data_IF_569237223329
#
_entry.id   IF_569237223329
#
_cell.length_a   1.000
_cell.length_b   1.000
_cell.length_c   1.000
_cell.angle_alpha   90.00
_cell.angle_beta   90.00
_cell.angle_gamma   90.00
#
_symmetry.space_group_name_H-M   'P 1'
#
loop_
_entity.id
_entity.type
_entity.pdbx_description
1 polymer ?
#
# COMPACT_ATOMS: atom_id res chain seq x y z
N UNK A 1 14.32 -10.66 -5.29
CA UNK A 1 12.89 -10.49 -4.77
C UNK A 1 12.46 -8.67 -4.61
N UNK A 2 11.59 -8.48 -5.06
CA UNK A 2 11.00 -7.00 -5.38
C UNK A 2 9.70 -6.66 -4.51
N UNK A 3 9.72 -5.56 -3.69
CA UNK A 3 8.57 -5.18 -3.23
C UNK A 3 8.05 -4.02 -3.08
N UNK A 4 6.58 -3.66 -3.57
CA UNK A 4 6.52 -2.35 -4.04
C UNK A 4 5.26 -1.55 -3.61
N UNK A 5 4.92 -0.58 -2.84
CA UNK A 5 3.85 0.06 -2.43
C UNK A 5 4.05 1.14 -1.20
N UNK A 6 2.91 1.01 -0.97
CA UNK A 6 2.51 2.92 0.11
C UNK A 6 2.92 2.10 1.37
N UNK A 7 4.00 2.31 2.54
CA UNK A 7 4.18 1.67 3.24
C UNK A 7 3.94 2.81 4.65
N UNK A 8 3.33 4.02 4.42
CA UNK A 8 3.24 4.86 5.59
C UNK A 8 4.44 5.04 6.49
N UNK A 9 5.53 4.70 6.14
CA UNK A 9 6.53 4.12 7.50
C UNK A 9 7.91 5.68 7.42
N UNK A 10 7.82 5.96 8.69
CA UNK A 10 9.05 7.02 9.04
C UNK A 10 10.37 6.66 9.29
N UNK A 11 11.85 6.78 9.13
CA UNK A 11 12.76 6.61 9.39
C UNK A 11 13.64 7.55 8.80
N UNK A 12 14.34 8.84 10.09
CA UNK A 12 15.29 9.94 9.84
C UNK A 12 16.55 8.88 8.85
N UNK A 13 17.35 8.37 9.46
CA UNK A 13 18.19 7.66 8.32
C UNK A 13 17.92 7.45 6.93
N UNK A 14 17.24 6.23 7.03
CA UNK A 14 17.08 5.58 5.73
C UNK A 14 16.33 6.20 4.77
N UNK A 15 15.21 6.94 5.14
CA UNK A 15 14.21 7.27 4.70
C UNK A 15 13.81 8.74 4.65
N UNK A 16 15.30 9.77 5.07
CA UNK A 16 15.54 11.59 5.45
C UNK A 16 13.42 12.04 6.12
N UNK A 17 13.24 11.00 6.47
CA UNK A 17 12.08 11.65 7.69
C UNK A 17 12.36 12.79 8.35
N UNK A 18 11.63 13.02 8.93
CA UNK A 18 11.68 14.20 9.80
C UNK A 18 11.64 13.60 11.96
N UNK A 19 10.93 12.22 11.48
CA UNK A 19 11.35 11.39 12.62
C UNK A 19 11.25 9.98 12.04
N UNK A 20 11.77 9.57 13.45
CA UNK A 20 10.88 7.59 13.16
C UNK A 20 10.06 6.96 13.93
N UNK A 21 9.47 6.59 13.29
CA UNK A 21 7.98 5.95 13.82
C UNK A 21 8.50 4.67 14.34
N UNK A 22 7.75 3.37 15.09
CA UNK A 22 7.88 2.35 15.11
C UNK A 22 7.77 1.46 14.21
N UNK A 23 6.85 1.34 13.16
CA UNK A 23 6.53 1.05 12.21
C UNK A 23 7.86 0.91 11.14
N UNK A 24 8.82 2.28 11.00
CA UNK A 24 9.92 2.38 9.76
C UNK A 24 10.70 1.84 10.96
N UNK A 25 11.17 1.68 11.73
CA UNK A 25 12.07 1.11 12.43
C UNK A 25 12.10 -0.30 12.01
N UNK A 26 10.94 -0.95 12.23
CA UNK A 26 10.28 -1.74 11.59
C UNK A 26 10.76 -2.81 10.18
N UNK A 27 10.16 -1.82 9.67
CA UNK A 27 10.58 -1.85 8.03
C UNK A 27 12.27 -1.90 7.32
N UNK A 28 12.51 -0.78 8.32
CA UNK A 28 14.28 -1.01 8.86
C UNK A 28 14.86 -2.36 8.51
N UNK A 29 15.32 -2.87 9.87
CA UNK A 29 15.21 -3.97 10.63
C UNK A 29 15.11 -4.71 9.50
N UNK A 30 13.79 -5.23 8.81
CA UNK A 30 13.75 -6.15 8.18
C UNK A 30 14.42 -6.08 6.64
N UNK A 31 14.13 -4.91 6.11
CA UNK A 31 14.96 -4.84 4.71
C UNK A 31 16.96 -5.13 5.07
N UNK A 32 16.83 -4.81 6.16
CA UNK A 32 18.53 -5.62 6.50
C UNK A 32 18.59 -6.55 7.01
N UNK A 33 17.57 -7.84 7.31
CA UNK A 33 17.33 -8.91 7.58
C UNK A 33 17.43 -9.86 6.64
N UNK A 34 16.85 -9.15 5.57
CA UNK A 34 16.39 -9.68 4.20
C UNK A 34 17.23 -9.22 3.12
N UNK A 35 18.39 -8.47 3.22
CA UNK A 35 19.23 -7.91 2.09
C UNK A 35 18.57 -7.20 1.11
N UNK A 36 17.87 -6.67 1.53
CA UNK A 36 16.66 -5.20 0.61
C UNK A 36 17.56 -3.85 0.95
N UNK A 37 17.66 -3.41 -0.58
CA UNK A 37 18.10 -2.29 -0.72
C UNK A 37 16.53 -1.04 -1.23
N UNK A 38 16.67 0.03 -0.90
CA UNK A 38 15.22 0.84 -1.00
C UNK A 38 15.60 1.72 -2.00
N UNK A 39 14.92 2.10 -2.76
CA UNK A 39 15.92 2.60 -4.54
C UNK A 39 15.10 3.73 -5.02
N UNK A 40 13.97 4.46 -3.85
CA UNK A 40 12.98 5.61 -3.88
C UNK A 40 14.18 6.83 -3.26
N UNK A 41 14.52 7.58 -3.79
CA UNK A 41 15.35 8.21 -3.45
C UNK A 41 14.97 9.91 -2.83
N UNK A 42 13.43 10.23 -3.51
CA UNK A 42 13.32 11.13 -3.52
C UNK A 42 11.53 11.11 -2.90
N UNK A 43 10.80 12.44 -2.14
CA UNK A 43 9.52 12.13 -1.81
C UNK A 43 8.91 11.67 -2.73
N UNK A 44 8.13 11.15 -2.36
CA UNK A 44 6.93 10.48 -2.97
C UNK A 44 5.60 11.27 -2.58
N UNK A 45 5.32 11.36 -1.33
CA UNK A 45 3.91 12.20 -1.37
C UNK A 45 4.63 13.94 -1.44
N UNK A 46 3.66 14.47 -1.76
CA UNK A 46 3.75 15.98 -2.06
C UNK A 46 2.92 16.59 -1.01
N UNK A 47 3.19 17.76 0.12
CA UNK A 47 2.17 18.13 0.85
C UNK A 47 1.20 18.86 0.29
N UNK A 48 0.07 18.05 0.26
CA UNK A 48 -1.65 19.12 -0.31
C UNK A 48 -2.13 19.58 1.01
N UNK A 49 -1.28 19.92 2.69
CA UNK A 49 -2.34 20.37 3.80
C UNK A 49 -1.04 21.12 4.39
N UNK A 50 -1.11 22.24 5.05
CA UNK A 50 -0.63 23.30 5.81
C UNK A 50 0.39 22.81 6.75
N UNK A 51 1.74 22.44 7.08
CA UNK A 51 2.60 21.74 8.54
C UNK A 51 2.91 20.32 7.78
N UNK A 52 2.58 20.05 6.58
CA UNK A 52 3.12 18.50 5.86
C UNK A 52 4.23 18.84 5.44
N UNK A 53 5.37 17.85 5.57
CA UNK A 53 7.05 17.41 4.70
C UNK A 53 6.35 16.79 3.83
N UNK A 54 7.34 17.10 2.64
CA UNK A 54 8.00 16.41 1.64
C UNK A 54 8.40 14.62 2.14
N UNK A 55 7.74 13.70 2.03
CA UNK A 55 7.91 12.31 2.92
C UNK A 55 8.09 11.08 1.63
N UNK A 56 9.24 10.19 2.00
CA UNK A 56 9.17 9.02 1.21
C UNK A 56 8.57 7.83 1.61
N UNK A 57 7.30 7.63 1.32
CA UNK A 57 6.31 6.71 1.52
C UNK A 57 6.22 5.21 0.87
N UNK A 58 6.16 5.85 -0.56
CA UNK A 58 5.81 4.79 -1.64
C UNK A 58 7.48 4.05 -1.06
N UNK A 59 8.06 2.89 -0.86
CA UNK A 59 8.73 2.48 -1.08
C UNK A 59 8.93 0.63 -2.43
N UNK A 60 10.14 0.97 -3.02
CA UNK A 60 10.59 0.04 -3.67
C UNK A 60 11.86 -0.81 -3.43
N UNK A 61 11.83 -1.65 -2.22
CA UNK A 61 12.35 -2.66 -1.82
C UNK A 61 13.14 -3.92 -2.46
N UNK A 62 14.48 -4.19 -2.91
CA UNK A 62 14.68 -5.07 -3.81
C UNK A 62 15.59 -6.02 -3.55
N UNK A 63 16.33 -7.28 -3.81
CA UNK A 63 17.71 -8.05 -3.36
C UNK A 63 18.81 -8.16 -4.65
N UNK A 64 17.96 -7.07 -5.49
CA UNK A 64 19.03 -6.89 -6.61
C UNK A 64 18.54 -5.70 -7.44
N UNK A 65 19.60 -4.61 -6.53
CA UNK A 65 19.26 -2.72 -7.04
C UNK A 65 19.64 -3.07 -8.72
N UNK A 66 20.50 -3.55 -9.31
CA UNK A 66 21.15 -3.52 -10.67
C UNK A 66 20.35 -4.14 -11.59
N UNK A 67 19.46 -4.57 -11.48
CA UNK A 67 18.23 -5.04 -12.41
C UNK A 67 17.03 -3.81 -12.59
N UNK A 68 16.64 -2.82 -11.65
CA UNK A 68 15.81 -2.09 -11.81
C UNK A 68 16.39 -0.43 -11.90
N UNK A 69 15.71 0.22 -12.79
CA UNK A 69 15.35 1.74 -12.19
C UNK A 69 14.17 2.03 -12.15
N UNK A 70 14.26 3.31 -11.23
CA UNK A 70 12.97 3.59 -10.62
C UNK A 70 12.91 5.19 -11.08
N UNK A 71 12.18 5.60 -11.12
CA UNK A 71 11.55 6.83 -12.00
C UNK A 71 10.27 7.21 -11.65
N UNK A 72 10.26 8.95 -10.84
CA UNK A 72 9.14 9.48 -10.43
C UNK A 72 8.76 10.01 -11.31
N UNK A 73 7.10 10.48 -11.48
CA UNK A 73 6.64 11.11 -11.99
C UNK A 73 5.84 12.00 -11.47
N UNK A 74 5.01 13.41 -11.77
CA UNK A 74 3.57 14.05 -11.35
C UNK A 74 2.85 13.12 -10.91
N UNK A 75 1.91 13.31 -9.67
CA UNK A 75 0.59 12.50 -9.59
C UNK A 75 -0.25 12.47 -10.54
N UNK A 76 -0.95 11.35 -10.63
CA UNK A 76 -1.76 11.13 -11.56
C UNK A 76 -3.18 11.97 -10.77
N UNK A 77 -3.84 12.99 -11.71
CA UNK A 77 -4.91 13.48 -11.07
C UNK A 77 -4.93 14.61 -10.30
N UNK A 78 -5.43 14.31 -9.05
CA UNK A 78 -5.63 15.04 -7.77
C UNK A 78 -5.06 14.25 -6.53
N UNK A 79 -3.56 13.27 -6.94
CA UNK A 79 -3.40 12.27 -5.94
C UNK A 79 -2.48 13.85 -5.43
N UNK A 80 -2.03 13.46 -4.00
CA UNK A 80 -0.73 13.36 -3.41
C UNK A 80 0.31 13.15 -3.42
N UNK A 81 0.09 11.91 -3.84
CA UNK A 81 1.52 10.61 -4.21
C UNK A 81 1.73 11.10 -5.62
N UNK A 82 3.21 11.23 -6.02
CA UNK A 82 3.80 10.59 -7.27
C UNK A 82 4.12 9.83 -7.83
N UNK A 83 3.55 9.42 -9.40
CA UNK A 83 3.73 8.11 -9.54
C UNK A 83 5.08 7.50 -9.98
N UNK A 84 4.96 6.46 -9.20
CA UNK A 84 6.94 5.68 -9.64
C UNK A 84 6.74 4.73 -10.41
N UNK A 85 7.65 4.94 -11.45
CA UNK A 85 7.71 4.04 -12.33
C UNK A 85 8.84 3.15 -12.17
N UNK A 86 8.82 1.69 -11.83
CA UNK A 86 9.95 0.81 -12.05
C UNK A 86 10.12 0.00 -13.72
N UNK A 87 11.21 0.41 -14.00
CA UNK A 87 11.64 -0.72 -15.29
C UNK A 87 12.70 -1.71 -14.82
N UNK A 88 12.29 -3.02 -15.23
CA UNK A 88 13.36 -3.88 -15.29
C UNK A 88 13.71 -4.36 -16.31
N UNK A 89 14.84 -3.95 -17.20
CA UNK A 89 14.93 -4.29 -18.78
C UNK A 89 15.25 -6.01 -18.93
N UNK A 90 15.46 -6.52 -17.82
CA UNK A 90 15.74 -7.82 -18.33
C UNK A 90 14.73 -8.91 -17.82
N UNK A 91 13.51 -8.59 -17.46
CA UNK A 91 12.45 -8.86 -16.80
C UNK A 91 12.27 -10.09 -17.89
N UNK A 92 12.19 -11.45 -17.62
CA UNK A 92 11.50 -12.36 -18.02
C UNK A 92 10.22 -11.99 -19.32
N UNK A 93 9.82 -12.46 -20.45
CA UNK A 93 8.63 -12.23 -20.39
C UNK A 93 7.50 -12.77 -20.12
N UNK A 94 6.83 -12.55 -19.11
CA UNK A 94 5.71 -13.21 -18.68
C UNK A 94 4.84 -14.27 -19.85
N UNK A 95 5.01 -15.31 -19.84
CA UNK A 95 4.35 -16.32 -20.39
C UNK A 95 3.12 -15.52 -20.47
N UNK A 96 2.55 -15.24 -21.88
CA UNK A 96 1.61 -15.28 -22.70
C UNK A 96 0.39 -16.17 -21.42
N UNK A 97 -0.29 -15.73 -20.28
CA UNK A 97 -1.44 -16.15 -19.98
C UNK A 97 -2.55 -16.56 -21.29
N UNK A 98 -2.92 -17.82 -21.19
CA UNK A 98 -4.09 -18.22 -22.08
C UNK A 98 -5.19 -17.39 -21.72
N UNK A 99 -6.52 -16.68 -22.59
CA UNK A 99 -7.37 -15.92 -22.00
C UNK A 99 -8.13 -16.36 -21.32
N UNK A 100 -8.05 -16.00 -20.09
CA UNK A 100 -8.70 -16.55 -18.44
C UNK A 100 -9.97 -15.81 -19.01
N UNK A 101 -11.09 -16.71 -18.28
CA UNK A 101 -12.54 -15.55 -18.46
C UNK A 101 -12.48 -14.83 -16.93
N UNK A 102 -12.12 -13.54 -16.92
CA UNK A 102 -12.26 -12.93 -16.16
C UNK A 102 -13.63 -12.66 -15.77
N UNK A 103 -13.98 -12.75 -14.35
CA UNK A 103 -14.69 -12.90 -13.57
C UNK A 103 -14.92 -11.30 -13.77
N UNK A 104 -15.95 -10.09 -14.30
CA UNK A 104 -16.11 -8.82 -14.28
C UNK A 104 -17.47 -8.73 -13.27
N UNK A 105 -17.57 -7.95 -12.45
CA UNK A 105 -18.57 -7.45 -11.84
C UNK A 105 -19.11 -6.26 -11.80
N UNK A 106 -20.14 -6.37 -12.55
CA UNK A 106 -20.84 -4.80 -12.72
C UNK A 106 -21.38 -4.38 -11.54
N UNK A 107 -21.01 -3.08 -11.36
CA UNK A 107 -21.49 -2.26 -10.08
C UNK A 107 -22.84 -1.98 -10.66
N UNK A 108 -23.26 -1.80 -11.92
CA UNK A 108 -25.32 -1.89 -11.84
C UNK A 108 -25.82 -3.18 -11.58
N UNK A 109 -25.21 -4.09 -11.79
CA UNK A 109 -26.00 -5.82 -11.19
C UNK A 109 -25.68 -6.26 -10.21
N UNK A 110 -25.24 -5.21 -9.19
CA UNK A 110 -25.01 -5.75 -7.42
C UNK A 110 -26.85 -5.20 -6.96
N UNK A 111 -26.87 -5.99 -6.32
CA UNK A 111 -28.20 -6.20 -5.50
C UNK A 111 -27.99 -5.10 -3.94
N UNK A 112 -28.04 -3.93 -4.83
CA UNK A 112 -28.13 -3.00 -3.90
C UNK A 112 -28.64 -2.92 -2.64
N UNK A 113 -30.28 -3.00 -2.84
CA UNK A 113 -31.13 -2.96 -1.78
C UNK A 113 -30.78 -4.21 -0.71
N UNK A 114 -30.44 -5.46 -1.45
CA UNK A 114 -30.19 -6.69 -0.20
C UNK A 114 -28.80 -6.21 0.83
N UNK A 115 -27.70 -5.70 -0.26
CA UNK A 115 -26.82 -5.25 0.68
C UNK A 115 -27.12 -3.94 1.56
N UNK A 116 -28.07 -3.09 1.35
CA UNK A 116 -27.98 -1.96 2.42
C UNK A 116 -29.11 -2.22 3.39
N UNK A 117 -30.20 -3.52 3.19
CA UNK A 117 -30.99 -4.01 4.21
C UNK A 117 -29.71 -5.33 5.19
N UNK A 118 -29.24 -5.67 4.55
CA UNK A 118 -28.06 -6.31 5.37
C UNK A 118 -26.77 -5.71 6.61
N UNK A 119 -26.52 -4.69 5.97
CA UNK A 119 -25.57 -3.34 6.50
C UNK A 119 -26.86 -2.98 7.74
N UNK A 120 -27.86 -2.52 7.37
CA UNK A 120 -29.19 -1.84 8.38
C UNK A 120 -29.20 -3.33 9.53
N UNK A 121 -29.78 -4.41 9.37
CA UNK A 121 -29.85 -5.19 10.09
C UNK A 121 -28.87 -5.76 10.69
N UNK A 122 -27.34 -5.68 10.34
CA UNK A 122 -26.85 -6.04 11.12
C UNK A 122 -26.24 -5.68 12.13
N UNK A 123 -26.03 -6.64 13.51
CA UNK A 123 -26.03 -5.37 14.72
C UNK A 123 -24.65 -5.19 15.10
N UNK A 124 -24.47 -4.21 14.46
CA UNK A 124 -23.27 -3.14 14.41
C UNK A 124 -22.37 -3.47 15.77
N UNK A 125 -23.45 -2.86 16.97
CA UNK A 125 -22.81 -2.52 18.57
C UNK A 125 -22.28 -4.04 18.94
N UNK A 126 -22.88 -4.77 18.54
CA UNK A 126 -22.60 -6.33 19.09
C UNK A 126 -21.13 -7.04 18.53
N UNK A 127 -20.63 -6.75 17.34
CA UNK A 127 -19.57 -7.04 16.50
C UNK A 127 -18.14 -6.22 16.88
N UNK A 128 -18.59 -4.63 16.28
CA UNK A 128 -17.96 -3.94 16.23
C UNK A 128 -17.47 -2.58 16.79
N UNK A 129 -18.98 -2.26 17.28
CA UNK A 129 -18.65 -1.02 18.48
C UNK A 129 -18.34 -1.45 19.77
N UNK A 130 -18.47 -2.33 20.01
CA UNK A 130 -18.41 -3.25 21.55
C UNK A 130 -17.03 -2.97 22.49
N UNK A 131 -16.03 -3.09 21.40
CA UNK A 131 -14.22 -3.01 21.67
C UNK A 131 -13.63 -2.26 20.65
N UNK A 132 -12.70 -1.29 21.00
CA UNK A 132 -11.66 -0.43 20.62
C UNK A 132 -10.52 -1.11 20.28
N UNK A 133 -10.61 -2.22 20.00
CA UNK A 133 -9.82 -2.94 19.21
C UNK A 133 -10.17 -3.42 18.09
N UNK A 134 -9.45 -2.87 17.05
CA UNK A 134 -10.30 -3.42 15.44
C UNK A 134 -9.87 -5.06 15.38
N UNK A 135 -8.70 -5.48 15.88
CA UNK A 135 -8.23 -6.98 15.51
C UNK A 135 -9.38 -7.64 16.04
N UNK A 136 -9.99 -7.28 17.45
CA UNK A 136 -10.64 -8.34 17.71
C UNK A 136 -12.16 -7.54 17.17
N UNK A 137 -12.59 -7.03 16.47
CA UNK A 137 -14.01 -6.54 16.22
C UNK A 137 -13.85 -7.41 14.67
N UNK A 138 -12.90 -7.40 13.88
CA UNK A 138 -12.81 -8.24 12.64
C UNK A 138 -12.76 -9.64 12.80
N UNK A 139 -12.44 -10.32 14.01
CA UNK A 139 -12.48 -11.68 14.20
C UNK A 139 -14.04 -12.24 14.78
N UNK A 140 -14.77 -10.76 14.94
CA UNK A 140 -16.23 -11.15 15.20
C UNK A 140 -17.12 -11.48 13.90
N UNK A 141 -16.65 -10.20 13.43
CA UNK A 141 -17.39 -10.18 11.97
C UNK A 141 -17.44 -11.59 11.11
N UNK A 142 -15.77 -12.17 11.12
CA UNK A 142 -15.62 -13.57 10.42
C UNK A 142 -16.23 -14.53 10.61
N UNK A 143 -16.63 -14.30 12.50
CA UNK A 143 -17.44 -15.80 12.82
C UNK A 143 -19.20 -15.75 13.02
N UNK A 144 -19.90 -14.03 12.34
CA UNK A 144 -21.38 -14.30 12.15
C UNK A 144 -21.87 -14.50 11.23
#
# INVERSE_FOLDING_TARGET
MSIHGDFNVHHQLWLLSSFTDQPGEQAYNFSILQDLEQLVQHPTRIPDRLGDTPNILDLFLTTNPSAYSVKLFSPLGSSDHKLISVTCPNAPVPPRDPPKRRCFWHFNSAKWEDLRQYYSDFPWNDYCFHVKDPSLCAERILRS
#
